data_IF_861925854302
#
_entry.id   IF_861925854302
#
_cell.length_a   1.000
_cell.length_b   1.000
_cell.length_c   1.000
_cell.angle_alpha   90.00
_cell.angle_beta   90.00
_cell.angle_gamma   90.00
#
_symmetry.space_group_name_H-M   'P 1'
#
loop_
_entity.id
_entity.type
_entity.pdbx_description
1 polymer ?
#
# COMPACT_ATOMS: atom_id res chain seq x y z
N UNK A 1 4.00 1.79 -5.72
CA UNK A 1 3.26 1.98 -4.63
C UNK A 1 3.12 2.91 -3.70
N UNK A 2 1.89 3.33 -2.89
CA UNK A 2 1.77 4.47 -2.39
C UNK A 2 1.65 3.94 -0.77
N UNK A 3 2.54 5.19 0.04
CA UNK A 3 2.06 4.73 1.17
C UNK A 3 2.37 5.78 2.23
N UNK A 4 1.83 5.45 3.42
CA UNK A 4 1.10 6.62 4.71
C UNK A 4 2.69 6.57 5.73
N UNK A 5 2.93 7.74 5.24
CA UNK A 5 3.92 8.20 6.98
C UNK A 5 3.59 8.14 8.00
N UNK A 6 4.27 6.95 9.00
CA UNK A 6 2.95 7.19 10.29
C UNK A 6 3.96 7.55 11.52
N UNK A 7 5.29 7.57 11.26
CA UNK A 7 5.92 8.68 11.75
C UNK A 7 8.11 8.82 11.75
N UNK A 8 8.38 9.88 12.15
CA UNK A 8 9.64 10.18 12.06
C UNK A 8 10.35 10.68 12.89
N UNK A 9 11.45 9.53 13.14
CA UNK A 9 12.31 9.91 14.03
C UNK A 9 13.49 10.14 13.80
N UNK A 10 13.74 11.66 14.06
CA UNK A 10 15.03 12.71 13.66
C UNK A 10 16.25 12.14 13.87
N UNK A 11 16.04 11.85 15.84
CA UNK A 11 17.45 11.69 16.03
C UNK A 11 18.00 10.25 15.53
N UNK A 12 17.35 9.10 15.13
CA UNK A 12 17.81 7.74 14.80
C UNK A 12 17.48 8.18 13.05
N UNK A 13 17.17 8.78 12.15
CA UNK A 13 17.01 9.07 11.32
C UNK A 13 16.13 8.01 10.11
N UNK A 14 15.07 7.83 10.69
CA UNK A 14 14.33 6.71 10.10
C UNK A 14 12.56 7.36 9.97
N UNK A 15 12.44 6.89 9.04
CA UNK A 15 10.83 6.96 8.42
C UNK A 15 10.07 5.63 8.77
N UNK A 16 9.12 5.61 9.63
CA UNK A 16 8.02 4.60 9.34
C UNK A 16 6.91 4.72 8.12
N UNK A 17 7.00 3.68 8.05
CA UNK A 17 6.10 3.87 6.41
C UNK A 17 4.96 2.71 6.65
N UNK A 18 3.73 3.08 6.10
CA UNK A 18 2.67 1.92 6.28
C UNK A 18 1.74 1.78 5.24
N UNK A 19 2.09 0.64 4.21
CA UNK A 19 0.98 0.26 3.42
C UNK A 19 -0.32 0.38 4.03
N UNK A 20 -0.30 -1.05 4.64
CA UNK A 20 -1.92 -1.34 5.20
C UNK A 20 -2.98 0.28 5.64
N UNK A 21 -2.01 1.27 6.27
CA UNK A 21 -2.98 2.32 6.33
C UNK A 21 -2.42 3.40 5.61
N UNK A 22 -2.32 3.31 4.65
CA UNK A 22 -2.91 4.20 3.25
C UNK A 22 -3.98 3.51 2.68
N UNK A 23 -3.74 2.04 2.25
CA UNK A 23 -5.17 1.48 1.61
C UNK A 23 -6.34 1.79 3.04
N UNK A 24 -6.02 1.82 4.27
CA UNK A 24 -7.77 1.89 4.53
C UNK A 24 -7.63 3.19 4.97
N UNK A 25 -7.32 4.34 4.90
CA UNK A 25 -7.03 6.06 4.49
C UNK A 25 -7.73 6.28 3.49
N UNK A 26 -7.54 5.40 1.91
CA UNK A 26 -7.99 5.62 0.78
C UNK A 26 -9.60 5.97 0.67
N UNK A 27 -9.97 7.07 -0.09
CA UNK A 27 -11.42 7.54 -0.60
C UNK A 27 -11.65 7.38 -1.97
N UNK A 28 -12.52 7.26 -2.63
CA UNK A 28 -12.94 7.20 -4.18
C UNK A 28 -12.67 9.16 -4.27
N UNK A 29 -13.47 9.77 -3.18
CA UNK A 29 -13.25 10.92 -3.37
C UNK A 29 -11.65 11.60 -2.91
N UNK A 30 -11.56 12.51 -3.94
CA UNK A 30 -10.20 13.43 -4.04
C UNK A 30 -10.24 13.91 -2.58
N UNK A 31 -8.90 13.31 -1.53
CA UNK A 31 -8.56 14.50 -0.83
C UNK A 31 -7.24 15.14 -0.81
N UNK A 32 -6.82 16.56 -1.30
CA UNK A 32 -5.67 16.71 -1.56
C UNK A 32 -4.49 16.80 -0.27
N UNK A 33 -5.55 17.17 0.75
CA UNK A 33 -4.43 17.03 2.36
C UNK A 33 -3.69 15.83 2.95
N UNK A 34 -4.16 14.55 2.00
CA UNK A 34 -3.26 13.25 2.51
C UNK A 34 -2.21 13.54 1.12
N UNK A 35 -2.27 13.99 0.20
CA UNK A 35 -1.32 14.14 -1.09
C UNK A 35 -0.61 15.25 -1.26
N UNK A 36 -0.46 15.80 -0.44
CA UNK A 36 0.98 16.88 -0.46
C UNK A 36 0.36 18.68 -0.23
N UNK A 37 -0.88 18.33 -0.15
CA UNK A 37 -1.39 20.22 -0.17
C UNK A 37 -1.97 20.51 1.71
N UNK A 38 -1.60 19.30 2.20
CA UNK A 38 -1.99 20.02 4.00
C UNK A 38 -1.77 21.42 4.20
N UNK A 39 -0.84 21.47 3.60
CA UNK A 39 -0.75 23.27 4.14
C UNK A 39 -1.04 24.40 3.13
N UNK A 40 -2.09 24.00 2.43
CA UNK A 40 -3.41 24.60 1.45
C UNK A 40 -4.72 25.05 3.02
N UNK A 41 -4.63 24.25 4.00
CA UNK A 41 -5.57 24.41 5.30
C UNK A 41 -4.70 24.61 6.28
N UNK A 42 -5.80 25.32 7.17
CA UNK A 42 -5.42 26.08 8.39
C UNK A 42 -5.67 24.84 9.38
N UNK A 43 -5.10 25.29 10.66
CA UNK A 43 -5.45 23.94 11.90
C UNK A 43 -6.95 24.01 12.38
N UNK A 44 -7.89 24.54 11.75
CA UNK A 44 -9.36 24.51 12.02
C UNK A 44 -9.88 23.69 10.05
N UNK A 45 -8.76 23.01 9.48
CA UNK A 45 -9.48 22.47 8.54
C UNK A 45 -9.93 23.45 7.01
N UNK A 46 -9.92 24.82 7.36
CA UNK A 46 -10.23 25.30 6.39
C UNK A 46 -9.33 26.00 5.13
N UNK A 47 -9.96 25.70 4.04
CA UNK A 47 -9.34 26.05 2.84
C UNK A 47 -8.42 27.72 2.96
N UNK A 48 -6.64 27.78 3.09
CA UNK A 48 -6.31 29.04 2.75
C UNK A 48 -6.07 28.66 1.56
N UNK A 49 -6.58 29.69 0.52
CA UNK A 49 -6.29 30.48 -0.79
C UNK A 49 -5.03 30.67 -1.27
N UNK A 50 -4.29 30.12 -2.18
CA UNK A 50 -2.76 30.80 -2.42
C UNK A 50 -2.85 31.91 -2.96
N UNK A 51 -1.38 32.42 -2.20
CA UNK A 51 -1.20 34.14 -3.11
C UNK A 51 -1.34 34.11 -4.22
N UNK A 52 -2.05 35.34 -4.24
CA UNK A 52 -2.29 35.64 -5.74
C UNK A 52 -3.80 35.05 -6.13
N UNK A 53 -4.60 34.62 -5.83
CA UNK A 53 -5.88 34.13 -5.73
C UNK A 53 -7.13 34.99 -5.11
N UNK A 54 -7.32 35.07 -5.26
CA UNK A 54 -8.70 36.10 -5.23
C UNK A 54 -10.25 34.98 -4.94
N UNK A 55 -10.57 34.77 -3.63
CA UNK A 55 -11.96 34.08 -3.57
C UNK A 55 -13.13 34.76 -3.93
N UNK A 56 -12.95 35.74 -3.85
CA UNK A 56 -14.24 36.85 -4.47
C UNK A 56 -14.44 36.66 -5.42
N UNK A 57 -13.45 36.20 -6.12
CA UNK A 57 -13.93 36.50 -7.99
C UNK A 57 -13.64 35.41 -8.24
N UNK A 58 -12.72 34.39 -7.60
CA UNK A 58 -12.20 33.32 -8.11
C UNK A 58 -11.32 33.00 -9.32
N UNK A 59 -10.69 34.22 -9.52
CA UNK A 59 -9.37 33.98 -10.23
C UNK A 59 -7.78 34.94 -9.73
N UNK A 60 -6.99 34.33 -10.51
CA UNK A 60 -6.07 34.58 -10.30
C UNK A 60 -5.39 36.00 -10.51
N UNK A 61 -4.95 36.93 -10.23
CA UNK A 61 -4.33 38.27 -9.69
C UNK A 61 -3.28 38.06 -11.42
N UNK A 62 -3.30 39.10 -11.85
CA UNK A 62 -1.88 39.54 -12.78
C UNK A 62 -0.47 39.93 -11.90
N UNK A 63 0.37 39.25 -12.70
CA UNK A 63 1.61 39.25 -12.02
C UNK A 63 2.15 38.02 -11.21
N UNK A 64 1.28 37.08 -10.81
CA UNK A 64 0.97 36.10 -10.01
C UNK A 64 0.85 34.57 -10.69
N UNK A 65 1.30 34.69 -12.03
CA UNK A 65 1.41 33.52 -13.13
C UNK A 65 2.48 32.24 -12.53
N UNK A 66 3.61 32.62 -11.99
CA UNK A 66 4.31 31.60 -11.04
C UNK A 66 3.88 31.17 -9.90
N UNK A 67 2.91 31.70 -9.29
CA UNK A 67 2.24 31.36 -7.97
C UNK A 67 1.15 30.21 -8.28
N UNK A 68 0.53 30.81 -9.13
CA UNK A 68 -0.31 29.83 -10.26
C UNK A 68 0.37 28.35 -10.64
N UNK A 69 1.36 28.72 -11.25
CA UNK A 69 1.34 27.81 -12.04
C UNK A 69 2.52 26.65 -11.15
N UNK A 70 3.17 27.09 -10.15
CA UNK A 70 3.81 25.99 -8.58
C UNK A 70 2.57 25.60 -8.13
N UNK A 71 1.77 26.34 -7.65
CA UNK A 71 0.09 25.73 -7.36
C UNK A 71 -0.75 24.69 -8.29
N UNK A 72 -1.03 24.88 -9.20
CA UNK A 72 -1.23 23.74 -10.84
C UNK A 72 -0.02 22.83 -10.33
N UNK A 73 1.29 22.65 -10.74
CA UNK A 73 1.48 21.46 -10.73
C UNK A 73 1.83 20.97 -9.00
N UNK A 74 1.43 21.58 -8.06
CA UNK A 74 1.62 20.75 -6.91
C UNK A 74 0.02 20.28 -6.64
N UNK A 75 -1.18 20.52 -7.61
CA UNK A 75 -2.48 20.05 -7.32
C UNK A 75 -2.36 18.88 -7.99
N UNK A 76 -1.81 18.94 -9.28
CA UNK A 76 -1.59 18.00 -10.70
C UNK A 76 -0.81 16.68 -9.84
N UNK A 77 0.02 16.94 -9.12
CA UNK A 77 0.95 15.62 -8.72
C UNK A 77 0.03 15.16 -7.70
N UNK A 78 -0.52 15.86 -6.82
CA UNK A 78 -1.22 15.38 -5.37
C UNK A 78 -2.11 14.44 -6.79
N UNK A 79 -3.18 15.19 -7.44
CA UNK A 79 -3.93 14.15 -8.03
C UNK A 79 -3.28 13.19 -8.95
N UNK A 80 -2.45 12.86 -9.34
CA UNK A 80 -1.42 11.57 -9.71
C UNK A 80 -1.29 10.88 -8.75
N UNK A 81 -0.58 11.03 -7.31
CA UNK A 81 -0.63 10.45 -6.63
C UNK A 81 -1.97 9.48 -5.91
N UNK A 82 -3.13 10.24 -5.88
CA UNK A 82 -4.41 9.40 -5.45
C UNK A 82 -4.83 8.75 -6.44
N UNK A 83 -4.69 9.14 -8.23
CA UNK A 83 -4.92 8.13 -9.37
C UNK A 83 -3.87 6.95 -9.03
N UNK A 84 -2.85 6.68 -8.25
CA UNK A 84 -1.77 5.68 -8.50
C UNK A 84 -1.85 5.30 -7.02
N UNK A 85 -2.60 5.51 -5.94
CA UNK A 85 -3.15 4.85 -4.88
C UNK A 85 -4.79 3.87 -5.30
N UNK A 86 -5.22 4.76 -6.11
CA UNK A 86 -6.91 4.01 -6.52
C UNK A 86 -6.52 3.04 -7.33
N UNK A 87 -5.26 2.93 -8.01
CA UNK A 87 -4.77 1.96 -9.17
C UNK A 87 -4.00 0.73 -8.01
N UNK A 88 -3.84 1.13 -7.37
CA UNK A 88 -2.62 0.52 -6.15
C UNK A 88 -4.24 -0.52 -5.40
N UNK A 89 -5.08 -0.14 -4.85
CA UNK A 89 -6.13 -0.56 -4.17
C UNK A 89 -6.96 -1.21 -5.56
N UNK A 90 -7.06 -1.17 -6.37
CA UNK A 90 -7.82 -2.28 -7.85
C UNK A 90 -6.84 -3.27 -7.40
N UNK A 91 -5.82 -3.19 -7.88
CA UNK A 91 -4.40 -3.76 -7.71
C UNK A 91 -5.03 -5.18 -6.78
N UNK A 92 -4.87 -4.51 -5.65
CA UNK A 92 -4.59 -5.58 -4.45
C UNK A 92 -6.29 -5.94 -4.24
N UNK A 93 -7.27 -5.44 -4.77
CA UNK A 93 -8.42 -6.14 -4.55
C UNK A 93 -8.78 -7.27 -5.61
N UNK A 94 -7.83 -7.17 -6.79
CA UNK A 94 -7.93 -8.37 -7.55
C UNK A 94 -7.33 -9.90 -6.90
N UNK A 95 -5.85 -9.23 -6.91
CA UNK A 95 -4.81 -10.23 -5.99
C UNK A 95 -5.70 -10.99 -4.78
N UNK A 96 -6.49 -10.01 -3.90
CA UNK A 96 -7.22 -10.73 -3.28
C UNK A 96 -8.45 -11.21 -3.66
N UNK A 97 -9.00 -11.11 -4.45
CA UNK A 97 -10.03 -12.34 -5.38
C UNK A 97 -9.09 -13.19 -5.79
N UNK A 98 -7.76 -13.68 -6.94
CA UNK A 98 -7.10 -14.80 -7.35
C UNK A 98 -6.92 -15.58 -6.35
N UNK A 99 -6.23 -15.20 -4.93
CA UNK A 99 -5.92 -15.39 -3.79
C UNK A 99 -6.90 -16.48 -3.37
N UNK A 100 -8.13 -16.11 -3.28
CA UNK A 100 -9.58 -16.51 -2.91
C UNK A 100 -9.67 -17.62 -3.30
N UNK A 101 -9.91 -17.15 -4.79
CA UNK A 101 -9.81 -18.42 -6.07
C UNK A 101 -9.43 -19.87 -5.98
N UNK A 102 -7.93 -19.44 -5.56
CA UNK A 102 -6.87 -20.43 -5.68
C UNK A 102 -7.09 -21.17 -4.48
N UNK A 103 -7.33 -22.89 -4.27
CA UNK A 103 -7.15 -23.52 -3.15
C UNK A 103 -5.81 -23.47 -2.24
N UNK A 104 -5.78 -22.86 -1.30
CA UNK A 104 -4.56 -23.30 -0.22
C UNK A 104 -4.27 -24.38 -0.29
N UNK A 105 -3.14 -24.92 -0.63
CA UNK A 105 -2.65 -26.45 -0.74
C UNK A 105 -1.68 -26.76 0.84
N UNK A 106 -2.02 -25.36 1.62
CA UNK A 106 -0.98 -25.34 3.17
C UNK A 106 -1.79 -25.21 4.19
N UNK A 107 -2.25 -26.56 4.47
CA UNK A 107 -2.63 -26.78 5.60
C UNK A 107 -1.58 -27.19 7.12
N UNK A 108 -1.61 -26.26 7.86
CA UNK A 108 -1.08 -25.81 8.71
C UNK A 108 -1.87 -25.78 10.07
N UNK A 109 -2.28 -27.24 10.36
CA UNK A 109 -3.18 -27.23 11.19
C UNK A 109 -2.21 -27.76 12.83
N UNK A 110 -2.54 -26.48 13.63
CA UNK A 110 -2.27 -26.64 14.73
C UNK A 110 -3.26 -26.69 15.78
N UNK A 111 -2.75 -27.77 16.09
CA UNK A 111 -3.68 -28.64 16.95
C UNK A 111 -2.89 -28.06 18.41
N UNK A 112 -4.14 -26.91 19.10
CA UNK A 112 -3.53 -26.61 20.49
C UNK A 112 -4.65 -27.76 21.53
N UNK A 113 -4.03 -29.15 21.69
CA UNK A 113 -4.08 -29.49 22.78
C UNK A 113 -3.18 -30.75 22.57
N UNK A 114 -2.34 -30.32 23.91
CA UNK A 114 -1.45 -31.36 24.32
C UNK A 114 -1.65 -31.29 25.90
N UNK A 115 -2.26 -32.63 26.65
CA UNK A 115 -1.32 -33.68 26.83
C UNK A 115 -1.52 -34.95 27.18
N UNK A 116 -0.38 -35.54 27.33
CA UNK A 116 -0.16 -37.14 28.17
C UNK A 116 0.32 -38.22 27.16
N UNK A 117 1.47 -38.46 26.80
CA UNK A 117 2.17 -40.11 26.39
C UNK A 117 1.12 -40.84 26.18
N UNK A 118 1.56 -41.73 24.91
CA UNK A 118 1.63 -43.20 24.64
C UNK A 118 2.38 -43.78 23.76
N UNK A 119 2.89 -45.03 23.63
CA UNK A 119 4.13 -45.36 22.60
C UNK A 119 2.77 -46.31 21.39
N UNK A 120 3.86 -45.89 20.11
CA UNK A 120 4.06 -46.67 18.88
C UNK A 120 3.88 -46.31 17.16
N UNK A 121 5.10 -46.72 16.74
CA UNK A 121 5.50 -46.03 15.37
C UNK A 121 4.04 -46.39 14.19
N UNK A 122 3.81 -45.78 13.49
CA UNK A 122 2.87 -45.58 12.24
C UNK A 122 3.91 -44.69 11.25
N UNK A 123 5.02 -45.85 10.53
CA UNK A 123 5.41 -45.91 8.92
C UNK A 123 4.91 -44.56 8.19
N UNK A 124 6.11 -44.12 7.93
CA UNK A 124 6.69 -42.29 7.04
C UNK A 124 6.05 -42.94 5.86
N UNK A 125 4.61 -43.25 5.32
CA UNK A 125 4.30 -43.18 4.24
C UNK A 125 3.90 -42.08 3.26
N UNK A 126 4.96 -40.91 3.48
CA UNK A 126 5.12 -39.76 2.16
C UNK A 126 4.96 -39.54 0.86
N UNK A 127 5.28 -40.48 0.16
CA UNK A 127 4.96 -40.65 -1.42
C UNK A 127 4.15 -40.33 -2.37
N UNK A 128 5.02 -39.56 -3.53
CA UNK A 128 4.31 -39.22 -4.20
C UNK A 128 4.36 -37.72 -4.86
N UNK A 129 4.14 -37.04 -4.13
CA UNK A 129 4.29 -35.39 -4.68
C UNK A 129 5.71 -34.71 -4.27
N UNK A 130 6.87 -35.52 -4.00
CA UNK A 130 7.60 -34.47 -3.68
C UNK A 130 8.81 -34.92 -4.53
N UNK A 131 9.28 -35.86 -5.18
CA UNK A 131 10.13 -36.48 -5.94
C UNK A 131 10.21 -36.17 -7.85
N UNK A 132 8.97 -35.50 -8.25
CA UNK A 132 9.66 -35.54 -9.32
C UNK A 132 9.55 -33.42 -9.31
N UNK A 133 9.09 -33.16 -8.28
CA UNK A 133 8.94 -31.25 -8.27
C UNK A 133 10.36 -31.54 -7.76
N UNK A 134 10.85 -32.41 -6.97
CA UNK A 134 12.51 -32.10 -6.58
C UNK A 134 13.52 -31.91 -7.55
N UNK A 135 13.19 -33.24 -8.68
CA UNK A 135 13.69 -33.51 -9.94
C UNK A 135 13.52 -32.49 -11.03
N UNK A 136 12.58 -31.28 -10.70
CA UNK A 136 12.25 -30.32 -11.75
C UNK A 136 13.45 -29.23 -11.58
N UNK A 137 13.69 -29.04 -9.60
CA UNK A 137 14.11 -28.16 -9.53
C UNK A 137 15.90 -28.69 -9.44
N UNK A 138 16.15 -29.66 -9.22
CA UNK A 138 17.33 -30.10 -9.59
C UNK A 138 17.93 -29.70 -10.77
N UNK A 139 16.72 -30.77 -11.67
CA UNK A 139 17.35 -30.04 -13.59
C UNK A 139 17.42 -28.73 -13.86
N UNK A 140 16.30 -27.82 -12.86
CA UNK A 140 17.22 -26.66 -13.23
C UNK A 140 18.53 -25.51 -12.51
N UNK A 141 18.52 -26.25 -11.59
CA UNK A 141 19.93 -25.75 -10.55
C UNK A 141 21.33 -26.30 -11.32
N UNK A 142 21.08 -27.04 -11.99
CA UNK A 142 22.19 -27.89 -12.65
C UNK A 142 22.93 -27.63 -14.17
N UNK A 143 21.42 -26.95 -14.66
CA UNK A 143 21.77 -26.42 -15.86
C UNK A 143 22.55 -24.81 -16.25
N UNK A 144 23.09 -24.11 -14.94
CA UNK A 144 23.54 -22.57 -15.07
C UNK A 144 24.98 -22.58 -14.66
#
# INVERSE_FOLDING_TARGET
AMVKVIDIDLDRRRISLSLKQADEDFTEEFDPTKYGMGDSYDEQGNYIFPEGFDAETNEWMEGFETQRAEWEARYAEAERHHQMHAAQIERHREQAAEAAATPSNYSSETTEDAPAATEAPAESGGTLASDEQLAALRARLSGN
#
